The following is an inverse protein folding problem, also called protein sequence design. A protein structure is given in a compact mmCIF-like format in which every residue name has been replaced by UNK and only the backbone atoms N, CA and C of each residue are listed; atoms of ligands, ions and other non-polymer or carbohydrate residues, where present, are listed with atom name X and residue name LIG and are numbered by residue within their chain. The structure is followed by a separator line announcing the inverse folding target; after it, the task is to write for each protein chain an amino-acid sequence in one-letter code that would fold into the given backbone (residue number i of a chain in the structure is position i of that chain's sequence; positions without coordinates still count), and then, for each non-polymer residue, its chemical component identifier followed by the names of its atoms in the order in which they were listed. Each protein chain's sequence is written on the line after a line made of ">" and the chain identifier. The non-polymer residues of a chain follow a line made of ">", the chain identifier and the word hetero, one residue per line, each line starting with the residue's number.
data_IF_256323366919
#
_entry.id   IF_256323366919
#
_cell.length_a   1.000
_cell.length_b   1.000
_cell.length_c   1.000
_cell.angle_alpha   90.00
_cell.angle_beta   90.00
_cell.angle_gamma   90.00
#
_symmetry.space_group_name_H-M   'P 1'
#
loop_
_entity.id
_entity.type
_entity.pdbx_description
1 polymer ?
#
# COMPACT_ATOMS: atom_id res chain seq x y z
N UNK A 1 -7.91 -1.34 -36.07
CA UNK A 1 -8.20 -2.28 -34.01
C UNK A 1 -9.15 -1.26 -33.28
N UNK A 2 -9.92 -1.47 -32.41
CA UNK A 2 -10.27 -1.05 -31.59
C UNK A 2 -9.59 -1.18 -30.22
N UNK A 3 -8.41 -0.75 -29.85
CA UNK A 3 -8.00 -1.45 -28.34
C UNK A 3 -8.89 -1.43 -27.92
N UNK A 4 -9.54 -2.18 -27.37
CA UNK A 4 -10.49 -2.35 -25.87
C UNK A 4 -9.39 -2.01 -24.95
N UNK A 5 -9.29 -1.10 -24.14
CA UNK A 5 -9.04 -1.16 -23.29
C UNK A 5 -9.94 -1.73 -22.01
N UNK A 6 -9.22 -2.88 -21.66
CA UNK A 6 -9.83 -3.81 -20.78
C UNK A 6 -9.33 -3.59 -19.46
N UNK A 7 -9.97 -2.83 -18.49
CA UNK A 7 -9.36 -2.56 -17.18
C UNK A 7 -9.81 -3.86 -16.74
N UNK A 8 -9.48 -4.62 -16.07
CA UNK A 8 -9.49 -6.24 -16.32
C UNK A 8 -8.44 -6.61 -14.92
N UNK A 9 -7.96 -5.97 -13.73
CA UNK A 9 -7.26 -6.30 -12.83
C UNK A 9 -7.80 -4.96 -12.01
N UNK A 10 -8.13 -6.14 -10.87
CA UNK A 10 -8.00 -5.24 -9.52
C UNK A 10 -6.82 -5.68 -8.85
N UNK A 11 -6.61 -4.39 -8.30
CA UNK A 11 -5.09 -5.35 -7.23
C UNK A 11 -5.02 -4.80 -5.74
N UNK A 12 -4.94 -5.78 -5.23
CA UNK A 12 -4.90 -5.66 -3.54
C UNK A 12 -3.80 -5.75 -2.81
N UNK A 13 -3.49 -4.87 -2.26
CA UNK A 13 -1.98 -4.74 -1.51
C UNK A 13 -2.14 -4.38 -0.28
N UNK A 14 -0.96 -4.98 1.00
CA UNK A 14 -0.79 -4.28 2.47
C UNK A 14 0.61 -4.01 2.11
N UNK A 15 0.77 -2.91 3.04
CA UNK A 15 2.21 -2.66 3.21
C UNK A 15 2.80 -1.92 1.81
N UNK A 16 4.21 -2.70 2.01
CA UNK A 16 5.01 -2.32 0.93
C UNK A 16 4.05 -2.97 -0.46
N UNK A 17 2.89 -3.89 -0.16
CA UNK A 17 2.21 -4.49 -1.34
C UNK A 17 1.55 -3.28 -2.04
N UNK A 18 0.82 -2.17 -0.69
CA UNK A 18 -0.01 -1.89 -1.25
C UNK A 18 0.78 -0.05 -1.85
N UNK A 19 2.16 -0.39 -1.59
CA UNK A 19 2.97 1.05 -2.74
C UNK A 19 3.44 0.36 -3.98
N UNK A 20 3.06 -0.77 -4.03
CA UNK A 20 3.76 -1.59 -5.56
C UNK A 20 2.53 -1.35 -6.24
N UNK A 21 1.17 -1.78 -5.69
CA UNK A 21 -0.02 -1.60 -6.36
C UNK A 21 -0.36 -0.06 -7.05
N UNK A 22 -0.04 0.79 -5.89
CA UNK A 22 -0.42 2.27 -5.85
C UNK A 22 0.46 2.64 -7.83
N UNK A 23 1.80 2.15 -7.46
CA UNK A 23 2.72 2.86 -8.37
C UNK A 23 2.39 2.07 -9.65
N UNK A 24 2.27 0.97 -9.63
CA UNK A 24 1.80 -0.07 -10.77
C UNK A 24 0.26 0.82 -11.53
N UNK A 25 -0.46 1.35 -10.56
CA UNK A 25 -1.88 2.48 -11.12
C UNK A 25 -1.49 3.05 -11.98
N UNK A 26 -0.76 3.71 -11.00
CA UNK A 26 -0.18 5.33 -12.08
C UNK A 26 0.48 5.25 -13.40
N UNK A 27 1.31 4.01 -13.41
CA UNK A 27 2.42 3.96 -14.47
C UNK A 27 1.30 3.12 -15.90
N UNK A 28 -0.06 2.52 -15.22
CA UNK A 28 -0.79 2.01 -15.89
C UNK A 28 -2.25 2.13 -15.60
N UNK A 29 -2.17 3.50 -16.00
CA UNK A 29 -4.46 3.88 -15.36
C UNK A 29 -5.06 3.25 -16.30
N UNK A 30 -5.09 2.74 -17.36
CA UNK A 30 -5.71 2.15 -18.21
C UNK A 30 -6.11 0.45 -18.06
N UNK A 31 -4.87 -0.47 -17.26
CA UNK A 31 -5.22 -1.35 -17.06
C UNK A 31 -5.30 -1.93 -15.89
N UNK A 32 -5.86 -1.18 -14.85
CA UNK A 32 -6.78 -1.32 -13.44
C UNK A 32 -8.04 -0.81 -13.42
N UNK A 33 -8.87 -1.94 -12.78
CA UNK A 33 -10.05 -1.44 -12.45
C UNK A 33 -10.20 -0.87 -11.30
N UNK A 34 -9.56 -1.33 -10.51
CA UNK A 34 -9.78 -0.91 -9.18
C UNK A 34 -8.93 -1.46 -8.22
N UNK A 35 -8.40 -0.41 -7.05
CA UNK A 35 -7.13 -0.58 -5.94
C UNK A 35 -7.73 -0.54 -4.79
N UNK A 36 -7.06 -1.54 -4.61
CA UNK A 36 -7.16 -1.92 -2.50
C UNK A 36 -5.88 -1.33 -2.09
N UNK A 37 -5.52 -0.56 -1.29
CA UNK A 37 -4.73 -0.26 -0.70
C UNK A 37 -4.86 0.05 0.79
N UNK A 38 -4.06 -0.85 1.68
CA UNK A 38 -3.89 -1.37 3.12
C UNK A 38 -3.09 -0.78 3.73
N UNK A 39 -3.18 -0.53 4.70
CA UNK A 39 -1.85 0.27 5.60
C UNK A 39 -0.62 1.00 4.22
N UNK A 40 -1.30 1.55 3.47
CA UNK A 40 -0.49 2.56 2.46
C UNK A 40 0.48 3.71 2.78
N UNK A 41 1.41 4.15 2.24
CA UNK A 41 1.87 5.24 2.43
C UNK A 41 1.95 5.85 0.49
N UNK A 42 1.69 6.82 0.74
CA UNK A 42 2.17 7.43 -0.93
C UNK A 42 3.71 8.73 -0.74
N UNK A 43 4.11 8.77 0.16
CA UNK A 43 5.40 9.56 0.25
C UNK A 43 5.82 8.83 1.63
N UNK A 44 7.34 8.03 1.39
CA UNK A 44 8.02 7.53 2.62
C UNK A 44 8.85 8.52 3.09
N UNK A 45 8.50 8.08 4.76
CA UNK A 45 9.50 8.90 5.35
C UNK A 45 10.78 8.71 5.47
N UNK A 46 11.57 9.51 4.39
CA UNK A 46 12.79 9.27 4.66
C UNK A 46 13.49 9.23 5.34
N UNK A 47 13.88 10.53 6.44
CA UNK A 47 14.64 10.12 7.78
C UNK A 47 14.00 8.98 8.70
N UNK A 48 13.11 8.42 8.90
CA UNK A 48 12.63 6.95 9.63
C UNK A 48 12.99 6.05 8.71
N UNK A 49 13.16 5.70 7.54
CA UNK A 49 14.02 4.87 6.80
C UNK A 49 15.62 4.28 6.74
N UNK A 50 15.73 6.28 6.76
CA UNK A 50 17.18 6.28 6.65
C UNK A 50 17.68 5.84 8.19
N UNK A 51 17.21 5.88 9.38
CA UNK A 51 17.28 5.58 10.71
C UNK A 51 17.21 3.71 10.88
N UNK A 52 16.16 3.60 9.75
CA UNK A 52 15.86 2.32 9.53
C UNK A 52 17.04 1.25 9.94
N UNK A 53 17.41 2.00 8.69
CA UNK A 53 18.56 0.97 7.36
C UNK A 53 19.37 1.21 7.84
N UNK A 54 19.89 2.22 8.88
CA UNK A 54 21.55 2.59 9.85
C UNK A 54 21.05 1.15 11.07
N UNK A 55 20.00 0.94 11.43
CA UNK A 55 19.86 -0.18 12.79
C UNK A 55 19.90 -1.78 12.07
N UNK A 56 19.61 -1.75 10.67
CA UNK A 56 19.46 -2.71 10.57
C UNK A 56 21.05 -3.20 9.86
N UNK A 57 21.88 -2.51 9.57
CA UNK A 57 23.22 -2.77 9.49
C UNK A 57 23.93 -3.23 10.30
N UNK A 58 23.11 -2.91 11.98
CA UNK A 58 24.07 -3.37 12.99
C UNK A 58 23.34 -4.97 13.51
N UNK A 59 22.40 -5.14 12.89
CA UNK A 59 21.68 -6.18 13.31
C UNK A 59 22.24 -7.55 12.68
N UNK A 60 21.84 -8.73 13.52
CA UNK A 60 22.69 -10.29 13.36
C UNK A 60 22.27 -10.53 11.82
N UNK A 61 22.70 -11.15 10.54
CA UNK A 61 22.08 -11.77 9.46
C UNK A 61 20.93 -13.27 9.77
N UNK A 62 21.52 -13.43 11.36
CA UNK A 62 20.29 -14.73 11.46
C UNK A 62 19.04 -14.14 11.73
N UNK A 63 18.26 -12.82 11.87
CA UNK A 63 17.11 -12.16 12.16
C UNK A 63 16.75 -12.33 10.37
N UNK A 64 17.31 -11.77 9.85
CA UNK A 64 16.88 -11.75 8.44
C UNK A 64 17.05 -13.18 7.79
N UNK A 65 17.84 -14.14 7.78
CA UNK A 65 17.07 -15.13 7.30
C UNK A 65 15.92 -16.35 8.09
N UNK A 66 15.51 -15.87 8.97
CA UNK A 66 13.93 -16.80 9.41
C UNK A 66 13.05 -16.13 9.16
N UNK A 67 13.04 -14.97 8.31
CA UNK A 67 12.54 -15.14 7.48
C UNK A 67 12.67 -14.94 5.95
N UNK A 68 13.58 -15.77 5.33
CA UNK A 68 14.43 -16.51 4.54
C UNK A 68 14.70 -15.22 3.23
N UNK A 69 15.04 -14.08 3.69
CA UNK A 69 15.50 -12.75 3.60
C UNK A 69 16.72 -12.33 3.91
N UNK A 70 17.37 -11.93 2.48
CA UNK A 70 19.08 -11.57 2.81
C UNK A 70 19.33 -10.05 2.88
N UNK A 71 19.66 -9.78 4.03
CA UNK A 71 19.92 -8.66 4.60
C UNK A 71 20.23 -7.51 3.89
N UNK A 72 21.43 -8.09 2.83
CA UNK A 72 21.81 -6.78 1.40
C UNK A 72 20.48 -6.48 1.04
N UNK A 73 19.98 -7.59 0.56
CA UNK A 73 18.66 -7.10 -0.32
C UNK A 73 17.42 -6.29 0.50
N UNK A 74 17.33 -6.78 1.98
CA UNK A 74 16.16 -5.67 2.67
C UNK A 74 16.79 -4.55 2.67
N UNK A 75 18.09 -4.07 3.05
CA UNK A 75 19.02 -2.69 2.98
C UNK A 75 18.79 -1.81 1.49
N UNK A 76 19.31 -2.75 0.52
CA UNK A 76 18.83 -2.29 -0.40
C UNK A 76 17.40 -1.60 -1.20
N UNK A 77 16.25 -2.68 -0.48
CA UNK A 77 15.24 -2.50 -0.76
C UNK A 77 14.51 -1.05 0.15
N UNK A 78 14.71 -0.95 1.02
CA UNK A 78 14.60 -0.03 1.65
C UNK A 78 15.03 1.22 1.55
N UNK A 79 16.66 1.24 0.90
CA UNK A 79 17.21 2.72 0.06
C UNK A 79 16.16 3.27 -1.07
N UNK A 80 15.77 1.87 -2.25
CA UNK A 80 15.15 2.81 -3.02
C UNK A 80 13.65 3.14 -2.61
N UNK A 81 13.22 2.40 -1.33
CA UNK A 81 12.13 2.89 -0.97
C UNK A 81 12.08 4.29 -0.29
N UNK A 82 12.83 4.84 -0.23
CA UNK A 82 13.34 6.13 0.26
C UNK A 82 12.95 7.30 -0.65
N UNK A 83 13.39 7.17 -1.43
CA UNK A 83 12.88 8.24 -2.74
C UNK A 83 11.28 8.19 -3.45
N UNK A 84 10.68 7.24 -3.01
CA UNK A 84 9.12 7.31 -3.01
C UNK A 84 8.71 8.55 -2.68
N UNK A 85 8.23 9.13 -4.01
CA UNK A 85 7.02 10.60 -3.60
C UNK A 85 5.92 10.01 -4.78
N UNK A 86 4.66 10.06 -4.30
CA UNK A 86 3.62 9.85 -5.34
C UNK A 86 2.92 10.95 -5.82
N UNK A 87 3.10 11.87 -4.92
CA UNK A 87 1.91 13.14 -4.73
C UNK A 87 1.84 13.60 -5.95
N UNK A 88 2.55 14.33 -6.72
CA UNK A 88 2.74 15.00 -8.10
C UNK A 88 1.94 13.75 -9.03
N UNK A 89 2.02 12.44 -8.93
CA UNK A 89 1.50 11.36 -9.75
C UNK A 89 0.09 10.74 -9.79
N UNK A 90 -0.63 11.21 -8.16
CA UNK A 90 -1.87 10.62 -7.85
C UNK A 90 -2.56 10.89 -8.50
N UNK A 91 -2.80 11.88 -9.45
CA UNK A 91 -3.93 12.73 -10.42
C UNK A 91 -4.33 11.59 -11.28
N UNK A 92 -2.83 10.90 -11.74
CA UNK A 92 -3.46 9.58 -13.14
C UNK A 92 -4.45 8.28 -12.58
N UNK A 93 -4.29 8.31 -11.24
CA UNK A 93 -4.87 7.23 -10.85
C UNK A 93 -6.36 7.32 -11.14
N UNK A 94 -7.24 7.19 -12.03
CA UNK A 94 -8.56 7.21 -12.15
C UNK A 94 -9.80 6.24 -12.27
N UNK A 95 -9.26 5.03 -11.46
CA UNK A 95 -10.32 4.20 -11.19
C UNK A 95 -10.33 4.09 -9.64
N UNK A 96 -11.63 3.14 -9.12
CA UNK A 96 -12.18 3.63 -7.96
C UNK A 96 -11.03 3.26 -6.69
N UNK A 97 -10.68 3.38 -5.78
CA UNK A 97 -10.05 3.26 -4.84
C UNK A 97 -10.54 2.78 -3.69
N UNK A 98 -10.31 1.57 -3.29
CA UNK A 98 -10.54 1.37 -1.62
C UNK A 98 -9.62 1.39 -0.38
N UNK A 99 -9.23 2.77 0.80
CA UNK A 99 -7.68 2.78 1.38
C UNK A 99 -8.54 2.20 2.63
N UNK A 100 -7.49 1.14 3.24
CA UNK A 100 -8.01 0.42 4.57
C UNK A 100 -7.02 0.73 5.20
N UNK A 101 -7.02 0.83 6.79
CA UNK A 101 -5.98 1.39 7.75
C UNK A 101 -6.28 0.82 8.86
N UNK A 102 -5.77 -0.10 9.77
CA UNK A 102 -6.00 -0.33 11.17
C UNK A 102 -6.09 0.72 11.81
N UNK A 103 -6.74 0.91 12.60
CA UNK A 103 -7.25 1.81 13.87
C UNK A 103 -5.94 2.14 15.09
N UNK A 104 -5.46 1.11 15.02
CA UNK A 104 -3.86 1.06 16.22
C UNK A 104 -2.69 1.20 15.32
N UNK A 105 -2.84 1.24 13.58
CA UNK A 105 -1.40 0.95 12.60
C UNK A 105 -1.37 2.97 13.01
N UNK A 106 -0.92 3.50 13.92
CA UNK A 106 -0.38 5.05 13.88
C UNK A 106 0.85 5.22 12.95
N UNK A 107 1.60 4.34 12.43
CA UNK A 107 2.23 4.75 11.62
C UNK A 107 1.76 5.16 10.16
N UNK A 108 1.14 4.67 9.53
CA UNK A 108 0.41 4.12 8.16
C UNK A 108 -0.79 5.13 8.43
N UNK A 109 -1.89 5.33 9.68
CA UNK A 109 -3.37 6.36 9.55
C UNK A 109 -2.98 7.38 8.97
N UNK A 110 -2.00 8.37 9.16
CA UNK A 110 -2.07 9.70 8.60
C UNK A 110 -2.15 9.56 7.09
N UNK A 111 -0.74 8.84 6.45
CA UNK A 111 -1.14 8.52 5.49
C UNK A 111 -2.03 8.24 4.22
N UNK A 112 -2.19 7.26 4.62
CA UNK A 112 -3.50 6.38 4.40
C UNK A 112 -5.09 7.48 4.69
N UNK A 113 -5.27 8.39 5.16
CA UNK A 113 -6.49 8.98 5.15
C UNK A 113 -6.25 10.17 4.28
N UNK A 114 -4.47 10.62 4.24
CA UNK A 114 -4.07 11.85 3.09
C UNK A 114 -4.11 11.46 2.00
N UNK A 115 -4.02 9.98 1.57
CA UNK A 115 -4.05 9.53 0.48
C UNK A 115 -5.57 9.55 -0.02
N UNK A 116 -6.45 9.01 0.60
CA UNK A 116 -7.72 8.91 0.70
C UNK A 116 -8.00 10.92 -0.28
N UNK A 117 -7.72 11.53 0.58
CA UNK A 117 -8.03 12.61 0.23
C UNK A 117 -7.59 13.11 -1.14
N UNK A 118 -6.41 12.81 -1.80
CA UNK A 118 -5.62 12.79 -2.85
C UNK A 118 -6.93 12.17 -3.96
N UNK A 119 -6.84 11.12 -4.22
CA UNK A 119 -7.56 10.26 -5.27
C UNK A 119 -9.05 10.84 -5.30
N UNK A 120 -9.26 11.00 -6.21
CA UNK A 120 -10.58 11.77 -7.06
C UNK A 120 -12.12 10.60 -7.00
N UNK A 121 -11.91 9.54 -6.71
CA UNK A 121 -12.94 8.23 -6.34
C UNK A 121 -12.18 7.31 -5.64
N UNK A 122 -12.20 7.60 -4.08
CA UNK A 122 -11.67 6.74 -3.29
C UNK A 122 -12.60 6.51 -1.68
N UNK A 123 -12.50 5.54 -1.20
CA UNK A 123 -13.37 5.44 0.11
C UNK A 123 -12.33 4.81 1.28
N UNK A 124 -12.61 5.62 2.53
CA UNK A 124 -11.57 5.45 3.63
C UNK A 124 -12.06 4.51 4.59
N UNK A 125 -11.35 3.60 4.57
CA UNK A 125 -12.39 2.50 5.99
C UNK A 125 -11.09 2.30 7.16
N UNK A 126 -11.38 2.68 8.56
CA UNK A 126 -10.89 2.33 9.72
C UNK A 126 -11.04 0.80 10.21
N UNK A 127 -10.25 0.18 9.95
CA UNK A 127 -10.64 -1.16 10.95
C UNK A 127 -10.40 -1.34 12.56
N UNK A 128 -11.39 -1.45 13.19
CA UNK A 128 -11.27 -1.60 14.54
C UNK A 128 -10.36 -2.41 15.05
N UNK A 129 -9.75 -2.00 16.65
CA UNK A 129 -8.78 -2.81 17.45
C UNK A 129 -7.99 -3.40 16.10
N UNK A 130 -7.63 -3.17 15.12
CA UNK A 130 -6.55 -3.44 13.96
C UNK A 130 -5.16 -2.99 14.10
N UNK A 131 -4.08 -3.33 14.06
CA UNK A 131 -2.92 -2.65 13.35
C UNK A 131 -2.48 -2.72 12.81
N UNK A 132 -1.05 -3.23 11.73
CA UNK A 132 -0.59 -2.85 10.95
C UNK A 132 -0.97 -3.95 9.81
N UNK A 133 -0.78 -5.50 10.83
CA UNK A 133 -1.17 -6.57 9.65
C UNK A 133 -2.66 -6.76 10.23
N UNK A 134 -3.06 -5.69 9.51
CA UNK A 134 -4.80 -6.09 9.32
C UNK A 134 -5.89 -7.00 8.93
N UNK A 135 -5.23 -7.97 7.59
CA UNK A 135 -5.16 -9.50 7.50
C UNK A 135 -5.06 -10.45 8.63
N UNK A 136 -5.01 -10.40 9.39
CA UNK A 136 -4.59 -10.98 10.54
C UNK A 136 -5.28 -11.17 11.80
N UNK A 137 -5.46 -9.11 12.32
CA UNK A 137 -5.87 -8.90 13.38
C UNK A 137 -7.23 -8.59 13.54
N UNK A 138 -7.75 -8.03 12.09
CA UNK A 138 -8.89 -8.39 11.69
C UNK A 138 -9.45 -9.04 10.46
N UNK A 139 -9.83 -10.10 10.61
CA UNK A 139 -9.43 -10.29 9.02
C UNK A 139 -11.01 -10.44 8.46
N UNK A 140 -12.00 -10.52 9.39
CA UNK A 140 -13.06 -10.78 9.38
C UNK A 140 -14.34 -9.37 8.51
N UNK A 141 -13.94 -8.46 9.58
CA UNK A 141 -14.13 -7.18 9.25
C UNK A 141 -13.44 -6.78 7.87
N UNK A 142 -12.01 -6.55 7.42
CA UNK A 142 -11.23 -6.70 6.33
C UNK A 142 -11.97 -7.14 5.44
N UNK A 143 -12.52 -8.64 5.07
CA UNK A 143 -13.34 -9.26 4.23
C UNK A 143 -14.70 -8.69 3.56
N UNK A 144 -14.96 -8.23 4.78
CA UNK A 144 -16.32 -7.32 5.10
C UNK A 144 -16.76 -6.38 4.06
N UNK A 145 -15.80 -5.64 4.26
CA UNK A 145 -15.25 -4.22 3.36
C UNK A 145 -15.06 -4.25 2.21
N UNK A 146 -14.06 -5.43 1.41
CA UNK A 146 -13.45 -5.87 0.46
C UNK A 146 -14.56 -6.13 -0.22
N UNK A 147 -15.35 -7.54 0.14
CA UNK A 147 -16.78 -7.51 -0.62
C UNK A 147 -17.72 -6.50 -1.11
N UNK A 148 -17.83 -5.44 -0.07
CA UNK A 148 -18.69 -4.50 -0.42
C UNK A 148 -18.18 -3.54 -1.40
N UNK A 149 -16.90 -3.26 -1.33
CA UNK A 149 -16.10 -2.66 -2.50
C UNK A 149 -15.99 -3.11 -3.72
N UNK A 150 -15.99 -4.70 -3.57
CA UNK A 150 -15.96 -5.25 -5.18
C UNK A 150 -17.44 -5.75 -5.79
N UNK A 151 -18.46 -5.48 -5.08
CA UNK A 151 -19.56 -5.57 -5.19
C UNK A 151 -19.88 -4.47 -6.20
N UNK A 152 -19.38 -3.20 -5.63
CA UNK A 152 -19.45 -1.43 -6.54
C UNK A 152 -18.45 -1.51 -7.59
N UNK A 153 -17.81 -2.29 -8.04
CA UNK A 153 -16.74 -2.32 -8.66
C UNK A 153 -16.82 -3.36 -9.95
N UNK A 154 -18.03 -4.36 -9.68
CA UNK A 154 -17.37 -5.82 -10.29
C UNK A 154 -18.77 -5.29 -11.61
#
# INVERSE_FOLDING_TARGET
>A
QRQMCIRDSVLCGLSLGAVLALNYAIDHPNKVKALVLIAAQYKMPEKLLKFQNMLFRFMPNTMFKQFGLKKADVISLCGTMTELDFRDSLCKVSCPALIVCGEKDNANKKASKELASYLSDSHFHELLKAGHEANIESPEELATVLQEFYDNVG
#
